data_IF_424035322456
#
_entry.id   IF_424035322456
#
_cell.length_a   1.000
_cell.length_b   1.000
_cell.length_c   1.000
_cell.angle_alpha   90.00
_cell.angle_beta   90.00
_cell.angle_gamma   90.00
#
_symmetry.space_group_name_H-M   'P 1'
#
loop_
_entity.id
_entity.type
_entity.pdbx_description
1 polymer ?
#
# COMPACT_ATOMS: atom_id res chain seq x y z
N UNK A 1 72.19 -74.98 -60.13
CA UNK A 1 73.58 -73.85 -60.35
C UNK A 1 74.27 -74.24 -59.45
N UNK A 2 74.71 -75.24 -59.39
CA UNK A 2 75.76 -75.80 -60.04
C UNK A 2 77.09 -75.85 -59.16
N UNK A 3 77.63 -76.94 -58.31
CA UNK A 3 78.28 -78.27 -59.07
C UNK A 3 79.39 -78.19 -59.80
N UNK A 4 80.60 -78.04 -58.96
CA UNK A 4 82.25 -78.58 -59.23
C UNK A 4 82.16 -78.79 -57.82
N UNK A 5 82.05 -80.78 -58.20
CA UNK A 5 82.92 -81.40 -59.03
C UNK A 5 83.85 -81.32 -59.28
N UNK A 6 85.11 -82.20 -58.54
CA UNK A 6 85.76 -83.42 -58.92
C UNK A 6 86.58 -84.35 -57.63
N UNK A 7 86.02 -85.54 -57.55
CA UNK A 7 86.05 -86.50 -56.80
C UNK A 7 87.46 -87.01 -57.79
N UNK A 8 88.13 -88.12 -56.78
CA UNK A 8 89.36 -88.94 -57.28
C UNK A 8 90.28 -88.83 -58.55
N UNK A 9 91.29 -89.46 -58.16
CA UNK A 9 92.10 -90.31 -58.50
C UNK A 9 93.32 -91.14 -57.35
N UNK A 10 92.11 -92.71 -57.12
CA UNK A 10 92.96 -93.97 -56.90
C UNK A 10 94.65 -93.61 -57.57
N UNK A 11 95.50 -94.54 -57.54
CA UNK A 11 95.61 -96.04 -56.89
C UNK A 11 96.93 -96.13 -56.36
N UNK A 12 97.01 -96.80 -55.25
CA UNK A 12 98.86 -97.86 -54.93
C UNK A 12 98.58 -98.62 -53.94
N UNK A 13 98.26 -99.91 -54.75
CA UNK A 13 98.77 -101.14 -53.57
C UNK A 13 100.32 -100.92 -53.79
N UNK A 14 100.60 -101.50 -52.27
CA UNK A 14 101.27 -102.99 -51.67
C UNK A 14 101.54 -102.69 -50.67
N UNK A 15 101.01 -104.08 -49.85
CA UNK A 15 101.63 -104.60 -49.01
C UNK A 15 102.14 -104.24 -47.61
N UNK A 16 101.66 -104.55 -46.23
CA UNK A 16 101.69 -106.31 -45.15
C UNK A 16 102.41 -106.01 -44.91
N UNK A 17 102.71 -105.69 -43.60
CA UNK A 17 103.37 -106.64 -42.72
C UNK A 17 102.49 -105.92 -40.99
N UNK A 18 101.75 -106.84 -40.81
CA UNK A 18 101.66 -108.00 -39.75
C UNK A 18 101.80 -106.99 -38.38
N UNK A 19 100.84 -106.99 -37.65
CA UNK A 19 101.19 -106.76 -36.40
C UNK A 19 99.62 -106.72 -36.05
N UNK A 20 99.04 -107.70 -34.97
CA UNK A 20 97.77 -107.76 -34.25
C UNK A 20 97.96 -106.87 -32.94
N UNK A 21 96.77 -106.38 -32.77
CA UNK A 21 96.10 -106.82 -31.24
C UNK A 21 95.34 -105.27 -30.80
N UNK A 22 94.13 -105.78 -30.66
CA UNK A 22 93.12 -105.38 -29.56
C UNK A 22 92.63 -103.77 -29.67
N UNK A 23 91.54 -103.82 -29.44
CA UNK A 23 90.50 -102.61 -29.39
C UNK A 23 90.65 -102.41 -27.52
N UNK A 24 90.52 -100.58 -27.68
CA UNK A 24 91.18 -99.74 -26.35
C UNK A 24 89.53 -98.85 -26.65
N UNK A 25 88.60 -98.85 -25.66
CA UNK A 25 87.34 -97.61 -25.50
C UNK A 25 87.80 -96.32 -25.26
N UNK A 26 89.26 -96.17 -25.23
CA UNK A 26 89.55 -94.74 -25.15
C UNK A 26 89.64 -93.49 -26.40
N UNK A 27 89.33 -93.82 -27.76
CA UNK A 27 89.26 -93.24 -28.97
C UNK A 27 88.26 -93.02 -29.31
N UNK A 28 86.64 -93.25 -28.56
CA UNK A 28 85.61 -93.08 -28.94
C UNK A 28 85.42 -92.49 -27.85
N UNK A 29 85.31 -92.07 -26.72
CA UNK A 29 85.46 -90.75 -25.61
C UNK A 29 86.45 -89.67 -26.29
N UNK A 30 87.19 -89.88 -26.56
CA UNK A 30 88.61 -89.02 -27.21
C UNK A 30 87.37 -87.97 -28.67
N UNK A 31 86.93 -88.79 -29.24
CA UNK A 31 86.30 -88.41 -30.25
C UNK A 31 84.86 -87.32 -29.52
N UNK A 32 84.23 -88.40 -28.76
CA UNK A 32 83.25 -87.12 -28.30
C UNK A 32 83.47 -85.99 -27.50
N UNK A 33 84.76 -85.85 -26.89
CA UNK A 33 85.41 -84.89 -26.25
C UNK A 33 85.96 -84.22 -27.34
N UNK A 34 86.30 -84.28 -28.52
CA UNK A 34 86.39 -83.87 -30.01
C UNK A 34 85.64 -83.10 -30.20
N UNK A 35 84.11 -83.49 -30.67
CA UNK A 35 82.97 -82.87 -31.09
C UNK A 35 82.18 -81.93 -30.05
N UNK A 36 82.63 -82.14 -28.67
CA UNK A 36 82.93 -81.65 -27.59
C UNK A 36 83.09 -79.91 -27.62
N UNK A 37 84.64 -80.15 -27.57
CA UNK A 37 85.28 -79.21 -28.02
C UNK A 37 85.28 -78.52 -29.24
N UNK A 38 85.20 -79.14 -30.65
CA UNK A 38 84.37 -78.62 -31.69
C UNK A 38 83.31 -77.48 -31.60
N UNK A 39 82.06 -78.08 -31.07
CA UNK A 39 81.31 -77.58 -30.89
C UNK A 39 81.25 -76.33 -29.62
N UNK A 40 81.89 -76.39 -28.55
CA UNK A 40 82.46 -75.06 -27.63
C UNK A 40 82.90 -74.09 -27.90
N UNK A 41 84.01 -74.25 -29.60
CA UNK A 41 84.17 -73.13 -30.11
C UNK A 41 83.22 -72.80 -31.13
N UNK A 42 82.09 -72.84 -31.29
CA UNK A 42 81.11 -72.52 -31.67
C UNK A 42 80.67 -71.74 -31.50
N UNK A 43 80.22 -71.54 -29.97
CA UNK A 43 80.26 -70.47 -28.91
C UNK A 43 80.63 -69.62 -29.14
N UNK A 44 79.57 -68.74 -28.62
CA UNK A 44 80.32 -66.84 -28.59
C UNK A 44 81.10 -66.78 -27.00
N UNK A 45 82.32 -66.20 -27.02
CA UNK A 45 83.45 -66.45 -25.71
C UNK A 45 82.50 -65.87 -24.54
N UNK A 46 82.29 -65.94 -23.42
CA UNK A 46 81.87 -65.36 -22.48
C UNK A 46 81.95 -63.86 -22.36
N UNK A 47 83.06 -63.54 -22.65
CA UNK A 47 83.00 -61.87 -23.10
C UNK A 47 82.54 -61.31 -24.12
N UNK A 48 82.00 -62.00 -25.07
CA UNK A 48 80.80 -61.19 -26.56
C UNK A 48 79.42 -61.42 -25.67
N UNK A 49 79.53 -62.52 -24.97
CA UNK A 49 77.81 -62.29 -24.60
C UNK A 49 77.66 -61.18 -23.30
N UNK A 50 78.51 -61.20 -22.32
CA UNK A 50 78.47 -59.95 -21.45
C UNK A 50 79.05 -58.72 -21.97
N UNK A 51 79.07 -58.26 -23.27
CA UNK A 51 79.64 -56.90 -23.83
C UNK A 51 78.70 -56.14 -24.02
N UNK A 52 77.30 -56.34 -24.65
CA UNK A 52 76.65 -55.64 -24.62
C UNK A 52 75.80 -55.02 -23.29
N UNK A 53 75.67 -56.21 -22.60
CA UNK A 53 75.02 -55.81 -20.83
C UNK A 53 76.22 -54.60 -19.94
N UNK A 54 77.59 -55.06 -20.51
CA UNK A 54 78.81 -54.15 -19.95
C UNK A 54 78.75 -52.57 -20.71
N UNK A 55 78.58 -52.39 -21.92
CA UNK A 55 78.68 -51.33 -22.72
C UNK A 55 76.92 -50.41 -22.34
N UNK A 56 76.11 -51.27 -22.03
CA UNK A 56 74.72 -50.62 -21.21
C UNK A 56 74.94 -49.94 -19.79
N UNK A 57 75.64 -50.72 -18.90
CA UNK A 57 75.92 -50.69 -18.26
C UNK A 57 77.14 -49.35 -18.07
N UNK A 58 77.82 -49.13 -18.50
CA UNK A 58 78.79 -47.92 -18.61
C UNK A 58 78.44 -46.63 -19.08
N UNK A 59 77.25 -47.04 -20.35
CA UNK A 59 76.31 -45.93 -21.03
C UNK A 59 75.54 -45.56 -19.60
N UNK A 60 74.58 -46.37 -19.00
CA UNK A 60 73.93 -46.17 -18.07
C UNK A 60 74.98 -45.36 -16.90
N UNK A 61 76.14 -45.79 -16.39
CA UNK A 61 76.77 -44.92 -15.62
C UNK A 61 77.39 -43.60 -15.86
N UNK A 62 77.54 -43.66 -16.67
CA UNK A 62 77.75 -42.52 -17.37
C UNK A 62 76.91 -41.35 -17.70
N UNK A 63 75.47 -41.87 -17.64
CA UNK A 63 74.36 -41.13 -17.87
C UNK A 63 73.82 -40.69 -16.41
N UNK A 64 73.36 -41.32 -15.46
CA UNK A 64 73.04 -41.57 -14.43
C UNK A 64 73.45 -40.10 -13.11
N UNK A 65 74.99 -39.92 -13.31
CA UNK A 65 75.65 -38.47 -12.85
C UNK A 65 74.53 -36.95 -13.71
N UNK A 66 74.62 -37.15 -14.89
CA UNK A 66 73.81 -36.11 -15.28
C UNK A 66 72.22 -36.04 -15.39
N UNK A 67 72.21 -37.32 -15.39
CA UNK A 67 70.21 -37.60 -14.90
C UNK A 67 69.40 -37.57 -13.85
N UNK A 68 70.47 -37.45 -12.46
CA UNK A 68 70.28 -37.51 -11.52
C UNK A 68 70.48 -35.48 -10.87
N UNK A 69 71.31 -35.30 -11.59
CA UNK A 69 71.69 -33.82 -11.27
C UNK A 69 70.58 -32.78 -11.99
N UNK A 70 70.13 -33.23 -13.07
CA UNK A 70 68.78 -32.33 -14.02
C UNK A 70 67.80 -32.67 -13.52
N UNK A 71 67.27 -33.88 -12.51
CA UNK A 71 66.32 -34.13 -11.60
C UNK A 71 65.90 -33.81 -10.57
N UNK A 72 67.24 -33.73 -10.26
CA UNK A 72 67.29 -33.00 -8.53
C UNK A 72 67.23 -31.07 -8.80
N UNK A 73 67.56 -30.63 -9.96
CA UNK A 73 67.52 -28.99 -10.22
C UNK A 73 65.51 -29.42 -10.59
N UNK A 74 65.14 -30.05 -11.52
CA UNK A 74 63.90 -29.63 -11.66
C UNK A 74 62.94 -30.24 -10.74
N UNK A 75 62.96 -30.63 -9.53
CA UNK A 75 62.58 -30.58 -8.43
C UNK A 75 62.48 -29.78 -6.99
N UNK A 76 64.23 -29.02 -7.27
CA UNK A 76 64.58 -27.62 -6.94
C UNK A 76 64.07 -26.60 -7.28
N UNK A 77 63.58 -27.02 -8.59
CA UNK A 77 62.64 -25.20 -8.75
C UNK A 77 61.41 -25.15 -8.83
N UNK A 78 60.64 -26.68 -8.87
CA UNK A 78 59.49 -27.06 -8.64
C UNK A 78 59.30 -26.20 -6.78
N UNK A 79 60.32 -27.11 -6.10
CA UNK A 79 59.88 -27.03 -4.15
C UNK A 79 60.49 -25.10 -4.39
N UNK A 80 61.22 -24.64 -5.20
CA UNK A 80 61.16 -22.92 -5.08
C UNK A 80 59.89 -22.10 -5.25
N UNK A 81 59.27 -22.59 -6.33
CA UNK A 81 58.04 -22.42 -7.04
C UNK A 81 56.74 -22.00 -5.65
N UNK A 82 57.00 -23.22 -5.25
CA UNK A 82 55.93 -24.12 -4.12
C UNK A 82 56.13 -22.53 -2.87
N UNK A 83 57.48 -22.96 -2.33
CA UNK A 83 58.07 -21.94 -1.29
C UNK A 83 57.85 -20.66 -1.17
N UNK A 84 57.98 -20.12 -2.45
CA UNK A 84 58.05 -18.75 -2.39
C UNK A 84 56.55 -18.74 -2.59
N UNK A 85 55.49 -19.31 -3.01
CA UNK A 85 53.87 -19.12 -2.71
C UNK A 85 53.59 -19.03 -1.46
N UNK A 86 53.97 -19.79 -0.30
CA UNK A 86 53.59 -20.33 0.76
C UNK A 86 54.84 -19.44 1.97
N UNK A 87 55.38 -18.14 1.11
CA UNK A 87 56.71 -17.93 2.45
C UNK A 87 56.15 -17.00 3.66
N UNK A 88 56.24 -16.68 5.11
CA UNK A 88 55.45 -16.21 5.84
C UNK A 88 55.25 -14.90 5.55
N UNK A 89 56.11 -14.23 4.64
CA UNK A 89 55.74 -13.10 4.72
C UNK A 89 54.27 -12.52 3.32
N UNK A 90 54.28 -13.77 2.50
CA UNK A 90 53.04 -13.61 1.43
C UNK A 90 51.67 -13.96 2.02
N UNK A 91 51.87 -15.21 3.42
CA UNK A 91 50.67 -15.46 4.23
C UNK A 91 50.35 -14.35 5.00
N UNK A 92 51.30 -13.60 5.54
CA UNK A 92 51.15 -12.31 6.56
C UNK A 92 50.44 -11.12 5.54
N UNK A 93 51.15 -10.77 4.26
CA UNK A 93 50.43 -10.09 3.64
C UNK A 93 48.84 -9.97 2.72
N UNK A 94 48.87 -11.43 3.10
CA UNK A 94 47.29 -11.72 2.40
C UNK A 94 46.31 -11.55 3.27
N UNK A 95 47.03 -11.68 4.72
CA UNK A 95 45.86 -11.83 6.20
C UNK A 95 45.62 -10.43 6.00
N UNK A 96 46.49 -9.92 6.31
CA UNK A 96 46.51 -8.61 6.31
C UNK A 96 45.48 -7.65 5.44
N UNK A 97 45.84 -7.97 3.91
CA UNK A 97 44.72 -7.42 2.99
C UNK A 97 43.35 -7.96 3.27
N UNK A 98 42.66 -9.23 3.67
CA UNK A 98 41.46 -9.80 3.91
C UNK A 98 41.05 -8.94 5.19
N UNK A 99 41.83 -8.97 6.29
CA UNK A 99 41.62 -8.16 7.17
C UNK A 99 40.98 -7.09 6.72
N UNK A 100 41.56 -5.68 6.27
CA UNK A 100 41.27 -4.57 5.71
C UNK A 100 39.91 -4.56 4.87
N UNK A 101 40.03 -5.90 4.11
CA UNK A 101 38.49 -6.04 3.74
C UNK A 101 37.17 -5.82 4.19
N UNK A 102 37.59 -6.89 5.68
CA UNK A 102 36.50 -7.22 6.22
C UNK A 102 36.28 -6.00 6.90
N UNK A 103 37.11 -5.44 7.57
CA UNK A 103 36.76 -3.97 7.79
C UNK A 103 36.22 -2.78 7.05
N UNK A 104 36.56 -2.70 6.61
CA UNK A 104 36.29 -1.85 5.20
C UNK A 104 34.66 -1.84 5.00
N UNK A 105 34.58 -3.40 4.40
CA UNK A 105 33.05 -4.15 4.24
C UNK A 105 32.63 -3.60 5.47
N UNK A 106 32.81 -4.27 6.95
CA UNK A 106 31.80 -3.81 7.89
C UNK A 106 31.79 -2.71 8.40
N UNK A 107 32.45 -1.68 7.84
CA UNK A 107 31.95 -0.29 8.13
C UNK A 107 30.99 0.37 7.10
N UNK A 108 31.58 -0.47 5.81
CA UNK A 108 30.31 0.50 4.50
C UNK A 108 29.17 -0.25 5.41
N UNK A 109 28.79 -1.44 5.82
CA UNK A 109 27.63 -1.80 5.87
C UNK A 109 26.48 -1.18 7.25
N UNK A 110 27.57 -0.68 8.25
CA UNK A 110 27.29 0.21 9.51
C UNK A 110 26.80 1.03 8.49
N UNK A 111 27.48 2.06 8.02
CA UNK A 111 27.04 3.20 7.33
C UNK A 111 25.89 3.07 6.21
N UNK A 112 26.01 2.47 5.82
CA UNK A 112 24.67 1.93 4.55
C UNK A 112 23.37 1.38 6.04
N UNK A 113 23.30 0.42 6.45
CA UNK A 113 22.25 0.49 7.74
C UNK A 113 22.52 1.57 9.00
N UNK A 114 22.91 2.19 8.92
CA UNK A 114 22.58 3.52 9.70
C UNK A 114 21.68 4.60 8.85
N UNK A 115 22.08 4.75 7.92
CA UNK A 115 21.88 5.37 7.10
C UNK A 115 20.14 4.91 6.35
N UNK A 116 20.34 3.66 6.08
CA UNK A 116 18.98 3.28 5.93
C UNK A 116 17.84 3.33 6.81
N UNK A 117 18.13 3.05 8.19
CA UNK A 117 17.20 3.04 8.88
C UNK A 117 17.15 4.76 9.67
N UNK A 118 18.03 5.72 9.25
CA UNK A 118 17.67 7.16 9.73
C UNK A 118 16.44 7.07 8.35
N UNK A 119 16.66 6.94 6.90
CA UNK A 119 15.39 7.11 5.97
C UNK A 119 14.50 6.94 6.25
N UNK A 120 14.19 5.45 6.86
CA UNK A 120 13.23 4.79 6.89
C UNK A 120 12.21 5.82 8.18
N UNK A 121 13.44 6.55 9.21
CA UNK A 121 12.60 6.85 10.26
C UNK A 121 12.24 8.22 9.87
N UNK A 122 13.25 9.02 9.03
CA UNK A 122 12.52 10.44 8.41
C UNK A 122 11.48 10.01 7.60
N UNK A 123 11.03 9.30 6.74
CA UNK A 123 9.95 8.77 6.04
C UNK A 123 8.62 8.02 7.06
N UNK A 124 8.87 7.46 8.34
CA UNK A 124 7.78 7.54 9.11
C UNK A 124 7.11 8.62 9.72
N UNK A 125 8.41 9.61 9.95
CA UNK A 125 8.21 10.65 10.57
C UNK A 125 6.92 11.98 9.58
N UNK A 126 7.51 12.20 8.54
CA UNK A 126 6.98 12.59 7.28
C UNK A 126 5.51 12.02 7.44
N UNK A 127 5.35 10.89 7.02
CA UNK A 127 4.07 10.59 6.69
C UNK A 127 2.78 11.19 8.16
N UNK A 128 4.04 10.64 8.99
CA UNK A 128 3.49 10.72 10.72
C UNK A 128 2.85 12.08 10.42
N UNK A 129 3.63 13.02 10.57
CA UNK A 129 3.16 14.65 10.75
C UNK A 129 2.01 15.34 9.42
N UNK A 130 2.38 14.63 7.37
CA UNK A 130 1.31 14.60 6.84
C UNK A 130 -0.24 14.26 7.00
N UNK A 131 -0.29 12.92 8.23
CA UNK A 131 -1.49 12.35 8.32
C UNK A 131 -2.46 13.17 9.76
N UNK A 132 -0.90 13.73 10.31
CA UNK A 132 -1.46 14.48 12.20
C UNK A 132 -2.01 15.98 11.16
N UNK A 133 -1.76 16.54 10.10
CA UNK A 133 -2.46 17.80 9.18
C UNK A 133 -3.37 17.23 8.76
N UNK A 134 -3.56 16.29 8.12
CA UNK A 134 -4.33 15.68 7.05
C UNK A 134 -5.56 15.36 8.61
N UNK A 135 -4.97 14.90 9.50
CA UNK A 135 -6.87 14.85 10.48
C UNK A 135 -6.96 16.26 11.04
N UNK A 136 -6.45 17.26 11.30
CA UNK A 136 -6.55 18.67 12.10
C UNK A 136 -6.95 19.20 10.68
N UNK A 137 -6.73 19.43 9.73
CA UNK A 137 -7.56 19.88 8.33
C UNK A 137 -8.52 19.38 8.24
N UNK A 138 -9.21 18.41 8.53
CA UNK A 138 -10.55 17.16 8.37
C UNK A 138 -10.97 17.57 9.62
N UNK A 139 -10.92 17.85 10.65
CA UNK A 139 -11.37 18.26 12.22
C UNK A 139 -11.67 19.45 11.50
N UNK A 140 -10.98 20.75 11.33
CA UNK A 140 -11.75 21.54 11.37
C UNK A 140 -12.99 21.96 10.21
N UNK A 141 -12.56 21.34 9.20
CA UNK A 141 -13.59 21.34 8.13
C UNK A 141 -14.99 20.45 8.76
N UNK A 142 -14.90 19.74 9.31
CA UNK A 142 -15.89 19.04 9.99
C UNK A 142 -16.79 20.32 11.05
N UNK A 143 -16.25 20.76 11.78
CA UNK A 143 -16.06 22.03 12.86
C UNK A 143 -17.39 22.92 11.87
N UNK A 144 -16.81 23.80 10.80
CA UNK A 144 -16.62 24.85 10.19
C UNK A 144 -18.52 24.19 9.65
N UNK A 145 -18.06 22.69 8.72
CA UNK A 145 -19.67 22.52 8.33
C UNK A 145 -20.74 22.32 9.50
N UNK A 146 -20.44 21.94 10.58
CA UNK A 146 -21.18 21.67 11.64
C UNK A 146 -22.03 23.23 12.06
N UNK A 147 -21.20 24.24 12.18
CA UNK A 147 -21.46 25.77 12.75
C UNK A 147 -22.02 26.24 11.64
N UNK A 148 -21.78 26.16 10.01
CA UNK A 148 -22.88 26.17 9.36
C UNK A 148 -24.22 25.51 9.11
N UNK A 149 -24.37 24.37 9.53
CA UNK A 149 -25.24 24.05 9.22
C UNK A 149 -26.42 24.07 10.83
N UNK A 150 -25.58 24.49 11.51
CA UNK A 150 -26.30 25.03 12.86
C UNK A 150 -27.09 26.55 12.61
N UNK A 151 -26.48 27.74 11.78
CA UNK A 151 -26.71 28.60 11.17
C UNK A 151 -27.95 28.51 10.22
N UNK A 152 -27.40 27.33 9.46
CA UNK A 152 -28.87 27.14 8.44
C UNK A 152 -29.89 26.79 8.94
N UNK A 153 -30.12 25.92 10.32
CA UNK A 153 -31.09 25.34 11.14
C UNK A 153 -31.83 26.85 11.71
N UNK A 154 -31.03 27.44 12.65
CA UNK A 154 -31.06 28.82 13.13
C UNK A 154 -32.50 29.23 12.35
N UNK A 155 -31.64 29.79 10.97
CA UNK A 155 -32.65 30.78 10.16
C UNK A 155 -33.25 29.78 9.45
N UNK A 156 -33.39 28.86 9.65
CA UNK A 156 -34.65 28.43 8.75
C UNK A 156 -36.02 28.07 9.97
N UNK A 157 -35.92 27.63 10.97
CA UNK A 157 -36.13 27.90 12.49
C UNK A 157 -37.19 29.35 12.13
N UNK A 158 -35.76 30.73 12.13
CA UNK A 158 -36.69 31.38 12.25
C UNK A 158 -37.91 32.20 11.04
N UNK A 159 -37.61 31.72 9.76
CA UNK A 159 -38.24 31.25 8.65
C UNK A 159 -39.22 31.25 8.59
N UNK A 160 -39.60 30.21 9.60
CA UNK A 160 -41.12 29.02 9.33
C UNK A 160 -41.79 29.57 10.64
N UNK A 161 -41.24 30.79 11.51
CA UNK A 161 -41.70 31.00 12.60
C UNK A 161 -42.71 32.15 12.17
N UNK A 162 -41.79 33.30 11.76
CA UNK A 162 -42.19 33.88 10.59
C UNK A 162 -43.45 33.78 9.61
N UNK A 163 -43.73 32.65 9.15
CA UNK A 163 -44.19 32.09 7.51
C UNK A 163 -45.69 31.61 8.97
N UNK A 164 -45.13 31.03 9.20
CA UNK A 164 -46.34 30.38 10.41
C UNK A 164 -47.22 31.80 10.93
N UNK A 165 -46.69 33.08 11.73
CA UNK A 165 -46.91 33.79 12.07
C UNK A 165 -47.75 34.89 11.05
N UNK A 166 -47.27 35.05 10.21
CA UNK A 166 -48.56 35.89 8.62
C UNK A 166 -49.03 35.16 8.42
N UNK A 167 -49.16 33.67 8.00
CA UNK A 167 -50.36 32.66 7.63
C UNK A 167 -51.22 32.85 8.96
N UNK A 168 -51.01 32.49 10.50
CA UNK A 168 -51.98 32.90 11.09
C UNK A 168 -53.06 34.29 11.15
N UNK A 169 -52.55 35.34 10.81
CA UNK A 169 -52.57 36.34 10.75
C UNK A 169 -53.25 36.53 9.79
N UNK A 170 -53.06 35.98 8.41
CA UNK A 170 -53.86 36.12 7.05
C UNK A 170 -55.39 35.45 7.39
N UNK A 171 -54.95 34.39 8.13
CA UNK A 171 -56.28 33.38 8.95
C UNK A 171 -57.25 34.33 9.49
N UNK A 172 -57.12 35.15 10.67
CA UNK A 172 -57.67 35.61 11.57
C UNK A 172 -57.95 36.77 10.93
N UNK A 173 -57.26 37.65 9.90
CA UNK A 173 -58.03 38.47 9.52
C UNK A 173 -59.17 38.22 8.74
N UNK A 174 -59.21 37.14 7.66
CA UNK A 174 -60.30 36.29 7.11
C UNK A 174 -61.11 36.19 7.83
N UNK A 175 -61.11 35.43 9.19
CA UNK A 175 -62.05 34.78 9.92
C UNK A 175 -62.99 35.80 10.27
N UNK A 176 -62.13 37.36 10.54
CA UNK A 176 -62.95 39.05 10.88
C UNK A 176 -63.82 39.41 10.08
N UNK A 177 -63.62 39.02 8.28
CA UNK A 177 -64.46 39.29 7.84
C UNK A 177 -65.76 38.80 7.51
N UNK A 178 -64.94 37.25 7.80
CA UNK A 178 -66.48 36.14 7.30
C UNK A 178 -67.40 36.47 8.74
N UNK A 179 -66.53 36.99 9.86
CA UNK A 179 -67.60 36.89 10.95
C UNK A 179 -68.50 38.36 11.06
N UNK A 180 -67.90 39.53 10.07
CA UNK A 180 -68.82 40.46 9.74
C UNK A 180 -69.59 40.44 8.68
N UNK A 181 -69.10 39.40 7.79
CA UNK A 181 -70.19 39.71 6.98
C UNK A 181 -71.25 38.28 6.86
N UNK A 182 -70.78 37.41 8.57
CA UNK A 182 -71.74 36.10 8.84
C UNK A 182 -72.76 37.09 9.21
N UNK A 183 -74.20 36.69 9.35
CA UNK A 183 -75.48 37.03 9.57
C UNK A 183 -75.34 36.78 11.07
N UNK A 184 -75.02 36.06 11.72
CA UNK A 184 -74.63 35.63 13.45
C UNK A 184 -73.80 36.64 13.53
N UNK A 185 -72.89 37.32 13.24
CA UNK A 185 -72.22 38.74 13.86
C UNK A 185 -73.20 39.91 13.32
N UNK A 186 -73.70 39.65 12.42
CA UNK A 186 -75.07 41.05 12.38
C UNK A 186 -76.22 40.73 13.59
N UNK A 187 -76.64 39.66 13.58
CA UNK A 187 -77.21 39.39 15.01
C UNK A 187 -76.85 39.98 16.59
N UNK A 188 -75.41 39.41 16.78
CA UNK A 188 -74.68 39.88 18.43
C UNK A 188 -74.61 41.48 18.33
N UNK A 189 -74.64 42.14 17.13
CA UNK A 189 -74.47 43.46 17.25
C UNK A 189 -76.14 44.59 17.18
N UNK A 190 -77.53 43.28 17.45
CA UNK A 190 -78.86 43.81 17.77
C UNK A 190 -79.98 44.09 16.37
N UNK A 191 -79.44 43.71 15.51
CA UNK A 191 -80.66 43.03 14.28
C UNK A 191 -80.95 42.02 14.98
N UNK A 192 -82.39 42.01 14.09
CA UNK A 192 -82.87 40.63 14.42
C UNK A 192 -83.54 40.05 12.73
N UNK A 193 -83.48 38.75 12.50
CA UNK A 193 -83.77 38.50 11.62
C UNK A 193 -85.24 37.82 11.04
N UNK A 194 -86.21 38.90 10.61
CA UNK A 194 -87.39 38.28 10.46
C UNK A 194 -87.70 36.94 9.04
N UNK A 195 -88.01 36.06 10.21
CA UNK A 195 -88.49 34.87 9.18
C UNK A 195 -90.32 34.49 9.39
N UNK A 196 -90.73 34.47 7.71
CA UNK A 196 -92.43 34.23 7.92
C UNK A 196 -92.55 32.06 7.94
N UNK A 197 -93.67 32.01 8.46
CA UNK A 197 -94.14 30.64 9.15
C UNK A 197 -93.42 29.64 8.51
N UNK A 198 -92.98 29.72 6.85
CA UNK A 198 -92.05 29.09 5.93
C UNK A 198 -90.58 28.91 6.34
N UNK A 199 -89.90 29.61 7.18
CA UNK A 199 -88.45 29.88 7.96
C UNK A 199 -87.95 30.73 6.69
N UNK A 200 -88.62 31.27 5.96
CA UNK A 200 -87.71 32.63 4.91
C UNK A 200 -87.31 33.75 5.27
N UNK A 201 -86.63 34.30 5.02
CA UNK A 201 -86.28 35.85 5.77
C UNK A 201 -86.94 36.53 4.59
N UNK A 202 -87.96 37.37 5.66
CA UNK A 202 -88.68 38.35 5.04
C UNK A 202 -88.24 40.13 5.16
N UNK A 203 -87.65 40.58 3.71
CA UNK A 203 -86.81 41.48 2.98
C UNK A 203 -87.47 42.91 3.43
N UNK A 204 -89.20 42.93 3.22
CA UNK A 204 -89.87 44.46 2.53
C UNK A 204 -90.98 44.47 3.84
N UNK A 205 -90.84 45.36 4.33
CA UNK A 205 -92.71 45.57 5.46
C UNK A 205 -93.18 45.33 4.55
N UNK A 206 -93.14 45.76 3.15
CA UNK A 206 -94.74 45.70 2.52
C UNK A 206 -94.64 44.19 2.44
N UNK A 207 -94.52 43.37 2.70
CA UNK A 207 -95.04 41.76 2.39
C UNK A 207 -95.17 41.12 3.67
N UNK A 208 -95.45 41.73 3.87
CA UNK A 208 -96.30 41.45 5.91
C UNK A 208 -97.52 41.76 6.12
N UNK A 209 -98.89 41.00 5.88
CA UNK A 209 -100.07 41.44 6.20
C UNK A 209 -100.38 41.50 7.96
N UNK A 210 -101.52 42.44 7.95
CA UNK A 210 -101.84 42.76 9.71
C UNK A 210 -102.23 40.89 9.86
N UNK A 211 -101.59 40.65 11.12
CA UNK A 211 -102.05 39.39 11.87
C UNK A 211 -101.04 38.05 11.47
N UNK A 212 -99.77 38.36 10.27
CA UNK A 212 -99.27 37.26 9.75
C UNK A 212 -98.27 36.93 11.56
N UNK A 213 -98.61 36.03 11.27
CA UNK A 213 -97.29 35.42 12.15
C UNK A 213 -95.85 34.89 11.96
N UNK A 214 -94.83 35.94 12.39
CA UNK A 214 -93.80 36.17 12.35
C UNK A 214 -92.23 35.47 13.03
N UNK A 215 -91.66 34.89 13.04
CA UNK A 215 -90.47 34.49 13.86
C UNK A 215 -88.98 35.61 14.13
N UNK A 216 -89.06 36.14 15.04
CA UNK A 216 -87.40 37.02 15.25
C UNK A 216 -86.30 36.13 15.37
N UNK A 217 -85.19 36.09 14.90
CA UNK A 217 -84.35 35.39 15.43
C UNK A 217 -82.95 36.11 15.77
N UNK A 218 -82.72 36.47 17.05
CA UNK A 218 -81.84 37.35 17.93
C UNK A 218 -80.91 36.02 18.12
N UNK A 219 -79.57 37.10 18.67
CA UNK A 219 -78.47 36.53 18.78
C UNK A 219 -78.42 35.32 20.00
N UNK A 220 -79.32 35.24 21.06
CA UNK A 220 -79.52 34.76 22.17
C UNK A 220 -80.97 33.50 21.52
N UNK A 221 -81.65 33.59 21.19
CA UNK A 221 -82.71 32.93 20.78
C UNK A 221 -84.21 33.32 19.71
N UNK A 222 -84.54 32.50 19.52
CA UNK A 222 -86.08 32.73 18.63
C UNK A 222 -87.15 33.06 19.35
N UNK A 223 -87.55 34.54 18.87
CA UNK A 223 -89.29 34.72 19.58
C UNK A 223 -90.21 34.98 18.25
N UNK A 224 -91.82 34.32 18.93
CA UNK A 224 -92.41 34.55 17.85
C UNK A 224 -92.91 35.91 18.10
N UNK A 225 -93.90 36.74 17.25
CA UNK A 225 -94.20 37.75 17.28
C UNK A 225 -95.54 38.07 16.15
N UNK A 226 -96.35 38.61 16.34
CA UNK A 226 -97.28 38.70 15.36
C UNK A 226 -97.72 40.52 14.76
N UNK A 227 -97.20 40.32 13.55
CA UNK A 227 -97.60 41.66 12.75
C UNK A 227 -99.19 42.69 13.14
N UNK A 228 -99.21 43.73 14.08
CA UNK A 228 -100.55 44.45 13.99
C UNK A 228 -100.18 45.32 12.96
N UNK A 229 -101.33 46.05 12.58
CA UNK A 229 -101.57 46.52 11.15
C UNK A 229 -100.81 48.17 11.61
N UNK A 230 -100.48 48.45 10.67
CA UNK A 230 -100.09 50.12 10.89
C UNK A 230 -99.93 50.65 12.35
N UNK A 231 -99.13 50.31 13.40
CA UNK A 231 -99.22 51.14 14.42
C UNK A 231 -98.93 52.07 14.78
N UNK A 232 -99.58 53.20 14.95
CA UNK A 232 -99.33 54.50 15.44
C UNK A 232 -97.86 54.90 16.14
N UNK A 233 -97.06 55.28 16.04
CA UNK A 233 -95.80 56.05 16.20
C UNK A 233 -95.96 56.17 18.15
N UNK A 234 -95.14 55.73 19.12
CA UNK A 234 -95.01 55.83 20.65
C UNK A 234 -94.38 57.02 20.47
N UNK A 235 -94.91 57.80 21.00
CA UNK A 235 -94.11 59.49 21.65
C UNK A 235 -93.00 58.88 22.37
N UNK A 236 -91.35 59.61 22.35
CA UNK A 236 -90.73 59.37 23.15
C UNK A 236 -90.70 59.72 24.37
N UNK A 237 -90.64 59.68 26.05
CA UNK A 237 -90.46 60.05 27.34
C UNK A 237 -89.23 60.97 27.07
N UNK A 238 -89.29 62.58 27.78
CA UNK A 238 -88.55 62.97 27.59
C UNK A 238 -88.04 63.00 29.14
N UNK A 239 -86.75 63.15 29.52
CA UNK A 239 -86.00 62.81 30.20
C UNK A 239 -84.36 62.51 29.80
N UNK A 240 -83.36 63.31 29.61
CA UNK A 240 -82.81 63.95 30.78
C UNK A 240 -81.69 63.26 31.27
N UNK A 241 -80.88 64.01 30.79
CA UNK A 241 -78.96 64.60 31.65
C UNK A 241 -78.45 64.67 30.34
N UNK A 242 -78.09 65.85 29.90
CA UNK A 242 -76.71 65.72 29.05
C UNK A 242 -75.69 65.89 30.30
N UNK A 243 -74.69 64.96 29.74
CA UNK A 243 -73.15 64.71 30.65
C UNK A 243 -72.49 65.24 29.42
N UNK A 244 -71.93 66.31 30.02
CA UNK A 244 -70.68 66.90 29.20
C UNK A 244 -69.48 65.93 29.07
N UNK A 245 -68.75 65.93 27.94
CA UNK A 245 -67.77 64.83 27.81
C UNK A 245 -66.16 65.11 28.96
N UNK A 246 -65.78 64.24 29.19
CA UNK A 246 -64.50 64.09 30.28
C UNK A 246 -63.14 64.73 28.97
N UNK A 247 -62.34 65.48 30.23
CA UNK A 247 -61.23 66.13 29.75
C UNK A 247 -60.41 65.11 29.10
N UNK A 248 -59.36 65.39 28.25
CA UNK A 248 -58.63 64.41 28.14
C UNK A 248 -57.22 65.04 28.73
N UNK A 249 -56.17 64.11 29.32
CA UNK A 249 -55.42 64.78 29.69
C UNK A 249 -54.09 64.77 28.83
N UNK A 250 -53.33 65.34 28.57
CA UNK A 250 -52.45 65.32 27.36
C UNK A 250 -51.04 65.16 28.14
N UNK A 251 -50.39 63.79 27.16
CA UNK A 251 -49.05 63.67 27.75
C UNK A 251 -47.84 64.61 27.92
N UNK A 252 -47.12 64.81 28.77
CA UNK A 252 -46.30 65.55 29.06
C UNK A 252 -45.21 65.13 28.18
N UNK A 253 -44.05 66.15 27.38
CA UNK A 253 -43.08 65.80 27.19
C UNK A 253 -41.89 65.96 28.05
N UNK A 254 -41.18 65.17 28.92
CA UNK A 254 -40.31 65.20 29.03
C UNK A 254 -38.58 64.71 28.26
N UNK A 255 -38.53 66.15 28.01
CA UNK A 255 -37.04 66.16 27.44
C UNK A 255 -35.58 65.88 28.81
N UNK A 256 -34.99 64.82 28.63
CA UNK A 256 -33.80 64.85 29.24
C UNK A 256 -32.69 64.53 28.22
N UNK A 257 -31.86 65.48 28.24
CA UNK A 257 -30.33 65.32 27.45
C UNK A 257 -29.32 65.16 28.40
N UNK A 258 -28.75 64.08 27.67
CA UNK A 258 -27.12 64.08 27.98
C UNK A 258 -26.77 62.51 28.83
N UNK A 259 -26.04 62.21 28.37
CA UNK A 259 -24.40 62.35 29.05
C UNK A 259 -24.17 60.75 27.92
N UNK A 260 -23.14 61.21 26.85
CA UNK A 260 -21.74 60.80 26.19
C UNK A 260 -21.24 59.25 27.36
N UNK A 261 -21.43 58.23 25.78
CA UNK A 261 -19.72 57.37 25.82
C UNK A 261 -19.41 57.51 24.58
N UNK A 262 -18.22 58.13 24.66
CA UNK A 262 -17.59 57.74 22.84
C UNK A 262 -16.99 56.06 22.96
N UNK A 263 -17.47 55.88 21.47
CA UNK A 263 -16.89 55.07 20.90
C UNK A 263 -15.56 55.31 20.75
N UNK A 264 -14.67 54.53 20.64
CA UNK A 264 -13.42 53.99 19.75
C UNK A 264 -13.34 53.71 17.78
N UNK A 265 -13.27 53.80 17.13
CA UNK A 265 -12.57 53.46 16.18
C UNK A 265 -12.97 52.36 15.51
N UNK A 266 -13.51 52.19 14.61
CA UNK A 266 -13.23 51.20 13.54
C UNK A 266 -11.83 51.91 12.99
N UNK A 267 -10.48 51.55 13.06
CA UNK A 267 -9.63 51.20 12.45
C UNK A 267 -8.33 50.82 13.38
N UNK A 268 -7.95 49.73 13.84
CA UNK A 268 -6.81 49.06 14.59
C UNK A 268 -7.04 47.50 14.61
N UNK A 269 -6.07 47.40 13.80
CA UNK A 269 -5.17 45.57 13.65
C UNK A 269 -6.24 45.15 12.14
#
# INVERSE_FOLDING_TARGET
MDAHHFADRCTGRRKCHAGQSCVGVRPHLERRRGELRGLARLLPSADALLAIPRQRLDAASGRLPRALRANAFAHRIQFQKASARLSPSSLKARLERARERSESLGANLERCLRRAVERKRERFSAIRTGLDAARRAQRVHIARNRDRLEGLGDRATRATRILLRERRRQLSSAAQVLEALSYHGVLKRGFALVRDARGMAVRAASAVAPGTALELEFADGRVGVVANGAGTAPVPPTGGQGMAPPSRPKPARTRSGDKAKSQPGLFDL
#
